data_IF_617734639999
#
_entry.id   IF_617734639999
#
_cell.length_a   1.000
_cell.length_b   1.000
_cell.length_c   1.000
_cell.angle_alpha   90.00
_cell.angle_beta   90.00
_cell.angle_gamma   90.00
#
_symmetry.space_group_name_H-M   'P 1'
#
loop_
_entity.id
_entity.type
_entity.pdbx_description
1 polymer ?
#
# COMPACT_ATOMS: atom_id res chain seq x y z
N UNK A 1 6.19 40.39 14.72
CA UNK A 1 5.47 40.36 13.91
C UNK A 1 5.82 38.82 13.37
N UNK A 2 5.37 37.57 13.24
CA UNK A 2 5.38 36.58 11.88
C UNK A 2 5.34 36.90 10.69
N UNK A 3 6.09 36.46 9.65
CA UNK A 3 6.24 36.83 8.61
C UNK A 3 5.19 36.05 8.20
N UNK A 4 4.48 36.25 7.26
CA UNK A 4 3.76 35.20 6.22
C UNK A 4 4.61 34.17 5.88
N UNK A 5 5.74 33.61 5.84
CA UNK A 5 6.24 32.39 5.37
C UNK A 5 6.28 31.77 6.71
N UNK A 6 6.94 32.43 7.73
CA UNK A 6 6.47 31.96 9.30
C UNK A 6 5.40 31.33 9.31
N UNK A 7 4.57 31.67 9.45
CA UNK A 7 2.69 31.26 9.38
C UNK A 7 2.51 30.29 8.65
N UNK A 8 3.00 29.94 6.92
CA UNK A 8 2.61 29.30 6.86
C UNK A 8 3.74 28.15 6.98
N UNK A 9 4.90 27.88 7.50
CA UNK A 9 5.50 26.89 7.61
C UNK A 9 4.70 26.25 9.23
N UNK A 10 4.70 26.98 10.48
CA UNK A 10 3.73 26.85 11.45
C UNK A 10 2.50 26.31 11.22
N UNK A 11 2.10 26.36 10.27
CA UNK A 11 0.69 25.72 9.80
C UNK A 11 0.67 24.58 9.48
N UNK A 12 1.81 24.40 8.46
CA UNK A 12 2.14 23.04 7.95
C UNK A 12 2.39 22.36 8.49
N UNK A 13 3.42 22.52 9.75
CA UNK A 13 3.71 21.60 10.83
C UNK A 13 3.05 21.48 11.60
N UNK A 14 2.25 22.41 11.94
CA UNK A 14 0.95 21.68 12.76
C UNK A 14 0.06 20.50 11.67
N UNK A 15 -0.61 21.25 10.97
CA UNK A 15 -0.86 19.78 10.08
C UNK A 15 -0.35 18.61 10.11
N UNK A 16 1.18 18.62 10.15
CA UNK A 16 1.74 16.90 9.72
C UNK A 16 1.89 16.54 11.02
N UNK A 17 2.18 17.29 12.52
CA UNK A 17 2.47 16.82 13.73
C UNK A 17 0.62 16.06 13.96
N UNK A 18 -0.40 16.72 13.68
CA UNK A 18 -1.82 16.29 13.78
C UNK A 18 -1.88 15.09 12.98
N UNK A 19 -1.73 14.90 11.78
CA UNK A 19 -1.58 13.79 11.09
C UNK A 19 -0.84 12.88 11.18
N UNK A 20 0.60 13.23 11.79
CA UNK A 20 1.09 11.70 12.34
C UNK A 20 0.97 11.18 13.86
N UNK A 21 0.24 12.38 14.87
CA UNK A 21 -0.02 11.47 15.94
C UNK A 21 -1.04 10.41 15.83
N UNK A 22 -1.74 10.23 14.62
CA UNK A 22 -2.86 9.52 14.77
C UNK A 22 -3.80 9.87 14.88
N UNK A 23 -5.68 10.20 14.56
CA UNK A 23 -6.76 10.46 15.25
C UNK A 23 -6.67 9.47 16.27
N UNK A 24 -7.71 10.27 17.23
CA UNK A 24 -8.10 9.02 18.59
C UNK A 24 -8.53 7.80 17.66
N UNK A 25 -8.45 6.62 18.27
CA UNK A 25 -9.20 5.25 17.87
C UNK A 25 -10.33 5.03 18.33
N UNK A 26 -11.14 6.04 17.78
CA UNK A 26 -13.08 6.44 18.22
C UNK A 26 -13.81 4.95 17.30
N UNK A 27 -12.90 4.27 16.47
CA UNK A 27 -13.17 2.73 15.86
C UNK A 27 -12.85 2.17 17.02
N UNK A 28 -14.11 1.74 18.04
CA UNK A 28 -13.85 0.75 19.25
C UNK A 28 -13.31 -1.03 18.79
N UNK A 29 -12.34 -1.92 19.74
CA UNK A 29 -11.92 -2.75 19.46
C UNK A 29 -12.80 -3.64 18.28
N UNK A 30 -12.43 -3.51 17.35
CA UNK A 30 -13.24 -4.65 16.50
C UNK A 30 -12.36 -5.81 16.82
N UNK A 31 -13.11 -6.71 17.53
CA UNK A 31 -12.62 -8.36 17.49
C UNK A 31 -12.29 -8.64 16.31
N UNK A 32 -10.83 -8.97 15.94
CA UNK A 32 -10.22 -10.02 14.84
C UNK A 32 -10.94 -10.72 14.64
N UNK A 33 -11.77 -11.56 13.67
CA UNK A 33 -12.04 -12.79 13.53
C UNK A 33 -11.33 -13.54 13.29
N UNK A 34 -11.12 -14.91 13.72
CA UNK A 34 -10.11 -15.78 13.53
C UNK A 34 -10.00 -16.34 12.38
N UNK A 35 -11.30 -16.32 11.42
CA UNK A 35 -11.84 -16.22 10.08
C UNK A 35 -11.04 -15.64 9.16
N UNK A 36 -9.95 -14.35 9.58
CA UNK A 36 -9.28 -13.42 9.14
C UNK A 36 -8.36 -13.39 8.79
N UNK A 37 -7.47 -13.36 7.52
CA UNK A 37 -5.71 -13.03 7.63
C UNK A 37 -5.65 -11.70 6.25
N UNK A 38 -4.45 -11.49 6.80
CA UNK A 38 -3.94 -10.39 6.14
C UNK A 38 -2.40 -10.84 4.79
N UNK A 39 -2.68 -10.18 3.97
CA UNK A 39 -1.43 -10.04 2.98
C UNK A 39 -0.82 -9.04 2.64
N UNK A 40 0.06 -8.42 3.26
CA UNK A 40 0.72 -7.38 2.53
C UNK A 40 1.82 -7.56 1.62
N UNK A 41 1.81 -6.36 0.53
CA UNK A 41 3.34 -6.30 -0.67
C UNK A 41 3.02 -4.87 -0.73
N UNK A 42 4.69 -5.16 -1.43
CA UNK A 42 4.79 -3.65 -1.69
C UNK A 42 5.89 -3.49 -3.20
N UNK A 43 5.58 -2.29 -4.15
CA UNK A 43 5.84 -2.43 -5.12
C UNK A 43 6.08 -0.97 -5.28
N UNK A 44 8.18 -1.00 -5.96
CA UNK A 44 8.26 0.11 -6.41
C UNK A 44 8.84 0.35 -8.04
N UNK A 45 8.48 1.16 -8.84
CA UNK A 45 9.29 1.43 -9.80
C UNK A 45 9.34 2.73 -10.13
N UNK A 46 9.83 2.85 -12.32
CA UNK A 46 9.03 3.78 -13.08
C UNK A 46 9.33 3.83 -14.16
N UNK A 47 9.46 4.98 -15.01
CA UNK A 47 10.07 5.37 -16.10
C UNK A 47 11.40 6.01 -16.14
N UNK A 48 12.13 6.41 -15.00
CA UNK A 48 13.16 7.12 -14.65
C UNK A 48 13.47 8.50 -14.97
N UNK A 49 11.91 9.00 -15.28
CA UNK A 49 11.71 10.37 -15.39
C UNK A 49 12.61 11.20 -14.29
N UNK A 50 13.14 12.26 -14.68
CA UNK A 50 13.77 13.35 -13.95
C UNK A 50 12.90 13.63 -13.01
N UNK A 51 13.56 13.60 -11.67
CA UNK A 51 12.66 14.04 -10.55
C UNK A 51 13.13 15.45 -10.05
N UNK A 52 13.04 16.55 -8.88
CA UNK A 52 13.46 17.32 -8.67
C UNK A 52 14.54 17.07 -7.73
N UNK A 53 15.38 17.89 -7.42
CA UNK A 53 17.04 17.74 -6.46
C UNK A 53 16.14 17.90 -5.14
N UNK A 54 16.81 16.78 -4.58
CA UNK A 54 16.25 16.32 -2.85
C UNK A 54 16.66 17.64 -2.07
N UNK A 55 17.79 18.16 -2.53
CA UNK A 55 18.04 19.56 -1.65
C UNK A 55 18.30 18.89 0.03
N UNK A 56 18.08 19.61 0.83
CA UNK A 56 17.73 19.67 2.16
C UNK A 56 17.60 17.73 2.89
N UNK A 57 16.70 16.92 1.91
CA UNK A 57 16.59 15.60 2.25
C UNK A 57 17.45 15.14 1.15
N UNK A 58 18.43 15.40 0.73
CA UNK A 58 19.70 14.25 0.22
C UNK A 58 19.76 13.49 0.90
N UNK A 59 19.74 13.02 2.75
CA UNK A 59 20.35 12.55 3.63
C UNK A 59 19.18 11.12 2.69
N UNK A 60 18.16 11.24 2.32
CA UNK A 60 17.34 10.21 1.92
C UNK A 60 17.75 9.15 1.00
N UNK A 61 18.92 9.87 0.25
CA UNK A 61 19.07 9.33 -1.11
C UNK A 61 18.24 9.45 -2.57
N UNK A 62 17.14 9.19 -2.14
CA UNK A 62 16.12 9.49 -3.32
C UNK A 62 14.60 9.78 -2.79
N UNK A 63 14.10 10.14 -4.05
CA UNK A 63 12.46 10.93 -3.71
C UNK A 63 11.91 8.71 -3.28
N UNK A 64 12.01 8.49 -3.83
CA UNK A 64 11.29 6.87 -3.51
C UNK A 64 11.57 6.91 -1.91
N UNK A 65 13.09 6.73 -1.20
CA UNK A 65 13.01 6.41 -0.10
C UNK A 65 12.01 7.74 0.90
N UNK A 66 12.22 9.06 0.47
CA UNK A 66 11.43 10.32 1.09
C UNK A 66 10.13 9.31 0.88
N UNK A 67 9.26 9.01 0.28
CA UNK A 67 7.42 8.21 0.07
C UNK A 67 7.74 7.39 0.99
N UNK A 68 8.69 6.03 0.95
CA UNK A 68 8.80 5.27 1.62
C UNK A 68 8.78 5.16 3.01
N UNK A 69 9.70 6.35 3.51
CA UNK A 69 9.47 6.76 5.24
C UNK A 69 8.19 7.45 5.16
N UNK A 70 7.98 8.38 4.23
CA UNK A 70 5.85 8.71 4.67
C UNK A 70 4.95 7.55 4.48
N UNK A 71 5.33 6.90 3.73
CA UNK A 71 4.32 5.10 3.71
C UNK A 71 4.47 4.71 5.32
N UNK A 72 5.68 4.69 5.55
CA UNK A 72 5.94 3.71 6.93
C UNK A 72 5.20 4.90 7.95
N UNK A 73 5.70 6.22 8.05
CA UNK A 73 4.75 6.91 8.94
C UNK A 73 3.64 7.21 9.26
N UNK A 74 2.85 7.09 7.98
CA UNK A 74 1.20 6.46 7.88
C UNK A 74 1.22 5.17 8.61
N UNK A 75 1.97 4.42 8.40
CA UNK A 75 1.23 2.83 9.04
C UNK A 75 1.68 3.21 9.96
N UNK A 76 2.59 3.90 10.93
CA UNK A 76 2.99 3.52 12.50
C UNK A 76 2.17 4.79 13.12
N UNK A 77 1.41 5.62 12.44
CA UNK A 77 0.11 6.57 12.83
C UNK A 77 -0.95 5.85 12.77
N UNK A 78 -1.10 5.11 11.99
CA UNK A 78 -2.69 3.97 11.98
C UNK A 78 -1.76 3.02 12.73
N UNK A 79 -0.95 2.65 13.40
CA UNK A 79 -0.73 1.38 14.32
C UNK A 79 -0.37 0.19 13.40
N UNK A 80 -1.20 0.22 11.74
CA UNK A 80 -0.90 -0.86 10.91
C UNK A 80 0.40 -1.35 10.97
N UNK A 81 0.96 -2.79 10.74
CA UNK A 81 1.76 -3.94 10.98
C UNK A 81 1.85 -4.39 9.71
N UNK A 82 2.52 -3.89 8.64
CA UNK A 82 2.76 -3.80 7.20
C UNK A 82 3.48 -5.42 7.58
N UNK A 83 3.85 -6.19 8.23
CA UNK A 83 4.64 -7.33 8.62
C UNK A 83 3.99 -8.18 8.73
N UNK A 84 2.73 -8.08 9.45
CA UNK A 84 2.05 -9.22 10.32
C UNK A 84 0.81 -9.41 9.53
N UNK A 85 0.48 -10.99 9.67
CA UNK A 85 -0.71 -11.64 8.81
C UNK A 85 -1.57 -11.97 9.14
N UNK A 86 -1.56 -11.21 10.53
CA UNK A 86 -3.35 -11.17 11.33
C UNK A 86 -3.48 -9.50 10.87
N UNK A 87 -5.41 -9.90 10.64
CA UNK A 87 -6.12 -9.10 9.90
C UNK A 87 -6.77 -8.24 11.16
N UNK A 88 -6.19 -6.75 11.15
CA UNK A 88 -6.69 -6.02 11.78
C UNK A 88 -7.94 -4.65 11.42
N UNK A 89 -9.24 -4.65 11.53
CA UNK A 89 -9.94 -4.19 10.59
C UNK A 89 -10.03 -2.69 10.67
N UNK A 90 -9.46 -2.64 12.09
CA UNK A 90 -9.92 -1.12 12.52
C UNK A 90 -8.62 -0.68 12.05
N UNK A 91 -7.72 -1.63 12.36
CA UNK A 91 -6.08 -0.67 11.87
C UNK A 91 -6.05 -0.70 10.31
N UNK A 92 -6.84 -1.19 9.60
CA UNK A 92 -7.12 -1.35 7.86
C UNK A 92 -7.26 -0.33 7.19
N UNK A 93 -8.60 0.66 7.94
CA UNK A 93 -9.71 1.69 7.36
C UNK A 93 -8.95 2.56 8.48
N UNK A 94 -8.40 3.09 9.40
CA UNK A 94 -7.89 3.86 9.72
C UNK A 94 -6.54 4.03 9.24
N UNK A 95 -5.62 2.88 8.48
CA UNK A 95 -4.75 3.36 7.35
C UNK A 95 -5.20 3.94 5.64
N UNK A 96 -6.00 3.44 5.81
CA UNK A 96 -6.92 4.29 4.62
C UNK A 96 -7.11 5.45 4.86
N UNK A 97 -7.29 6.27 6.00
CA UNK A 97 -7.70 7.45 6.07
C UNK A 97 -6.90 8.15 6.45
N UNK A 98 -5.36 7.74 7.17
CA UNK A 98 -4.23 8.34 6.96
C UNK A 98 -3.48 8.45 5.80
N UNK A 99 -3.83 7.70 5.21
CA UNK A 99 -3.51 7.64 3.58
C UNK A 99 -3.87 8.90 2.76
N UNK A 100 -5.94 8.59 2.90
CA UNK A 100 -6.30 10.10 2.01
C UNK A 100 -5.96 11.26 2.51
N UNK A 101 -5.62 11.59 3.86
CA UNK A 101 -5.45 12.87 4.98
C UNK A 101 -3.94 13.09 4.55
N UNK A 102 -3.23 12.39 4.40
CA UNK A 102 -1.54 12.31 4.35
C UNK A 102 -1.26 13.82 3.64
N UNK A 103 -0.70 14.91 4.25
CA UNK A 103 -0.36 16.19 3.71
C UNK A 103 0.42 16.75 2.69
N UNK A 104 0.95 15.53 2.18
CA UNK A 104 2.64 15.08 1.43
C UNK A 104 1.24 15.07 0.00
N UNK A 105 0.42 14.73 0.05
CA UNK A 105 -0.23 13.91 -1.37
C UNK A 105 -1.09 15.23 -1.80
N UNK A 106 -1.37 15.44 -3.09
CA UNK A 106 -2.05 16.20 -3.88
C UNK A 106 -2.92 15.12 -5.13
N UNK A 107 -3.52 15.79 -4.99
CA UNK A 107 -4.87 15.15 -6.14
C UNK A 107 -5.53 13.89 -6.17
N UNK A 108 -5.42 13.55 -4.84
CA UNK A 108 -5.70 11.77 -4.19
C UNK A 108 -7.10 11.52 -5.07
N UNK A 109 -6.76 10.60 -6.04
CA UNK A 109 -8.25 9.87 -6.75
C UNK A 109 -8.53 8.61 -6.54
N UNK A 110 -9.40 8.37 -6.34
CA UNK A 110 -9.75 6.93 -6.33
C UNK A 110 -10.91 5.90 -7.17
N UNK A 111 -10.62 4.40 -6.97
CA UNK A 111 -11.76 3.82 -7.91
C UNK A 111 -11.35 2.78 -7.74
N UNK A 112 -12.98 1.69 -7.53
CA UNK A 112 -12.80 0.51 -7.32
C UNK A 112 -14.02 -0.51 -8.54
N UNK A 113 -13.19 -1.74 -8.64
CA UNK A 113 -14.26 -2.48 -9.46
C UNK A 113 -14.31 -3.71 -8.56
N UNK A 114 -15.16 -4.43 -8.96
CA UNK A 114 -15.74 -5.87 -8.44
C UNK A 114 -15.18 -7.17 -9.62
N UNK A 115 -14.95 -8.00 -9.61
CA UNK A 115 -14.77 -8.87 -10.40
C UNK A 115 -14.89 -10.24 -9.70
N UNK A 116 -15.36 -11.23 -10.57
CA UNK A 116 -15.47 -12.47 -10.26
C UNK A 116 -14.35 -13.58 -10.20
N UNK A 117 -14.25 -14.12 -9.56
CA UNK A 117 -12.28 -15.01 -9.71
C UNK A 117 -12.85 -16.42 -9.05
N UNK A 118 -12.22 -17.61 -9.54
CA UNK A 118 -12.40 -18.74 -9.52
C UNK A 118 -10.50 -19.65 -9.03
N UNK A 119 -10.73 -20.87 -8.67
CA UNK A 119 -9.58 -21.80 -8.69
C UNK A 119 -9.02 -21.95 -9.97
N UNK A 120 -9.66 -22.12 -11.17
CA UNK A 120 -9.74 -22.11 -12.43
C UNK A 120 -9.45 -20.68 -13.16
N UNK A 121 -9.52 -19.77 -12.72
CA UNK A 121 -9.69 -18.08 -13.69
C UNK A 121 -8.69 -17.24 -12.39
N UNK A 122 -7.84 -16.99 -12.54
CA UNK A 122 -7.88 -15.94 -11.62
C UNK A 122 -7.19 -14.24 -12.69
N UNK A 123 -7.04 -14.48 -14.08
CA UNK A 123 -7.08 -13.51 -14.73
C UNK A 123 -8.13 -12.21 -14.54
N UNK A 124 -9.18 -12.59 -14.13
CA UNK A 124 -9.94 -11.03 -13.85
C UNK A 124 -9.57 -10.16 -12.87
N UNK A 125 -9.11 -10.76 -11.59
CA UNK A 125 -8.27 -9.88 -10.64
C UNK A 125 -7.08 -9.59 -11.42
N UNK A 126 -6.17 -10.05 -12.24
CA UNK A 126 -4.99 -9.11 -12.74
C UNK A 126 -5.75 -8.21 -14.09
N UNK A 127 -6.53 -8.49 -14.22
CA UNK A 127 -7.14 -7.35 -15.68
C UNK A 127 -7.96 -6.24 -14.78
N UNK A 128 -8.88 -6.68 -13.76
CA UNK A 128 -9.06 -5.26 -12.58
C UNK A 128 -7.91 -4.14 -11.85
N UNK A 129 -6.90 -5.13 -11.69
CA UNK A 129 -5.73 -4.59 -11.16
C UNK A 129 -5.08 -3.45 -12.79
N UNK A 130 -4.97 -4.29 -13.30
CA UNK A 130 -4.83 -3.80 -14.96
C UNK A 130 -5.21 -2.50 -15.18
N UNK A 131 -6.39 -2.63 -15.05
CA UNK A 131 -7.24 -1.75 -15.56
C UNK A 131 -7.47 -0.28 -14.88
N UNK A 132 -7.68 -0.75 -13.47
CA UNK A 132 -7.52 0.02 -12.25
C UNK A 132 -6.35 1.52 -12.25
N UNK A 133 -4.79 0.82 -12.53
CA UNK A 133 -3.85 1.38 -12.51
C UNK A 133 -3.24 1.69 -13.74
N UNK A 134 -3.44 1.13 -15.02
CA UNK A 134 -3.26 1.27 -16.23
C UNK A 134 -3.13 2.30 -16.48
N UNK A 135 -2.17 3.17 -17.31
CA UNK A 135 -1.98 4.93 -17.01
C UNK A 135 -1.42 5.47 -16.01
N UNK A 136 -1.51 4.90 -15.00
CA UNK A 136 -1.17 5.19 -13.62
C UNK A 136 0.32 5.12 -13.62
N UNK A 137 0.94 3.85 -13.80
CA UNK A 137 1.83 3.11 -13.41
C UNK A 137 2.86 2.97 -15.19
N UNK A 138 4.09 2.36 -15.09
CA UNK A 138 4.63 2.11 -15.91
C UNK A 138 4.93 -0.02 -16.52
N UNK A 139 5.37 -0.24 -17.29
CA UNK A 139 4.62 -1.76 -17.61
C UNK A 139 5.42 -2.55 -16.85
N UNK A 140 7.08 -2.18 -15.98
CA UNK A 140 7.52 -2.46 -15.29
C UNK A 140 7.09 -2.82 -13.84
N UNK A 141 6.35 -1.43 -13.90
CA UNK A 141 5.97 -1.54 -12.33
C UNK A 141 4.60 -2.56 -12.46
N UNK A 142 3.99 -2.05 -13.24
CA UNK A 142 2.57 -2.93 -13.15
C UNK A 142 2.89 -4.65 -13.10
N UNK A 143 4.18 -5.20 -13.70
CA UNK A 143 4.82 -6.64 -13.75
C UNK A 143 4.91 -6.72 -11.96
N UNK A 144 5.72 -5.68 -11.37
CA UNK A 144 6.11 -5.86 -9.89
C UNK A 144 4.85 -6.04 -8.92
N UNK A 145 3.98 -4.86 -9.40
CA UNK A 145 2.39 -5.25 -8.59
C UNK A 145 1.88 -6.50 -8.81
N UNK A 146 2.05 -7.22 -9.64
CA UNK A 146 1.17 -8.61 -10.23
C UNK A 146 2.10 -9.68 -9.74
N UNK A 147 3.05 -9.13 -9.77
CA UNK A 147 4.47 -10.12 -8.84
C UNK A 147 4.19 -10.31 -7.46
N UNK A 148 3.95 -9.31 -6.74
CA UNK A 148 4.07 -8.88 -5.34
C UNK A 148 2.35 -9.80 -5.34
N UNK A 149 0.77 -9.50 -5.74
CA UNK A 149 -0.11 -9.82 -5.59
C UNK A 149 -0.13 -11.60 -5.43
N UNK A 150 0.99 -12.34 -6.76
CA UNK A 150 1.10 -13.65 -6.41
C UNK A 150 1.67 -13.92 -5.29
N UNK A 151 3.12 -13.14 -4.70
CA UNK A 151 3.41 -13.48 -3.45
C UNK A 151 2.43 -13.51 -2.31
N UNK A 152 1.78 -12.69 -2.20
CA UNK A 152 0.64 -12.41 -1.58
C UNK A 152 -0.79 -13.55 -1.52
N UNK A 153 -0.74 -14.37 -2.72
CA UNK A 153 -1.52 -15.43 -3.28
C UNK A 153 -0.59 -16.96 -2.55
N UNK A 154 0.60 -16.35 -2.49
CA UNK A 154 1.25 -17.67 -2.12
C UNK A 154 1.47 -17.77 -0.75
N UNK A 155 1.71 -16.63 0.01
CA UNK A 155 1.10 -16.48 1.29
C UNK A 155 -0.33 -17.22 2.27
N UNK A 156 -1.32 -16.47 1.41
CA UNK A 156 -2.74 -17.01 1.61
C UNK A 156 -3.00 -18.79 1.42
N UNK A 157 -2.36 -19.14 0.68
CA UNK A 157 -2.43 -20.99 0.33
C UNK A 157 -1.61 -21.22 1.52
N UNK A 158 -0.51 -21.00 1.88
CA UNK A 158 0.39 -21.71 3.42
C UNK A 158 -0.08 -20.88 4.58
N UNK A 159 -0.59 -20.49 4.83
CA UNK A 159 -1.02 -20.18 6.07
C UNK A 159 -2.35 -21.12 6.50
N UNK A 160 -2.10 -22.27 6.91
CA UNK A 160 -2.79 -23.10 7.70
C UNK A 160 -3.90 -22.92 8.87
N UNK A 161 -4.88 -23.47 8.60
CA UNK A 161 -5.93 -23.43 10.25
C UNK A 161 -7.21 -23.74 9.90
N UNK A 162 -7.93 -23.42 8.92
CA UNK A 162 -9.46 -23.46 8.76
C UNK A 162 -9.83 -23.71 7.64
N UNK A 163 -11.52 -23.90 7.88
CA UNK A 163 -11.99 -25.11 6.52
C UNK A 163 -12.49 -23.86 5.74
N UNK A 164 -12.78 -22.14 6.22
CA UNK A 164 -13.19 -21.17 5.00
C UNK A 164 -12.22 -20.18 5.92
N UNK A 165 -11.64 -19.08 5.18
CA UNK A 165 -10.93 -18.00 5.82
C UNK A 165 -11.07 -16.47 4.76
N UNK A 166 -11.21 -15.20 5.27
CA UNK A 166 -10.85 -14.57 4.35
C UNK A 166 -9.66 -13.60 4.52
N UNK A 167 -8.98 -13.52 2.97
CA UNK A 167 -7.77 -12.86 2.91
C UNK A 167 -8.01 -11.34 2.36
N UNK A 168 -7.51 -10.48 3.66
CA UNK A 168 -7.49 -9.05 3.23
C UNK A 168 -5.76 -8.88 2.58
N UNK A 169 -6.36 -7.78 1.54
CA UNK A 169 -4.96 -8.31 0.87
C UNK A 169 -4.84 -6.68 0.34
N UNK A 170 -3.71 -6.38 0.84
CA UNK A 170 -3.11 -4.56 0.75
C UNK A 170 -1.73 -4.53 -0.60
N UNK A 171 -1.94 -3.83 -1.30
CA UNK A 171 -0.87 -3.72 -1.54
C UNK A 171 -0.15 -1.75 -1.98
N UNK A 172 0.89 -1.65 -1.23
CA UNK A 172 1.35 -0.25 -1.36
C UNK A 172 2.44 -0.35 -3.20
N UNK A 173 2.17 0.85 -3.50
CA UNK A 173 2.55 0.66 -4.68
C UNK A 173 3.79 2.57 -4.77
N UNK A 174 5.03 2.56 -5.25
CA UNK A 174 5.67 3.98 -5.50
C UNK A 174 5.78 3.74 -7.03
N UNK A 175 5.16 4.73 -7.74
CA UNK A 175 5.84 4.77 -9.25
C UNK A 175 6.01 6.14 -9.61
N UNK A 176 7.77 6.22 -10.22
CA UNK A 176 7.70 7.81 -11.02
C UNK A 176 6.70 7.32 -12.46
N UNK A 177 6.15 8.32 -13.04
CA UNK A 177 5.72 8.27 -13.72
C UNK A 177 5.89 9.98 -14.50
N UNK A 178 6.51 10.38 -15.41
CA UNK A 178 6.43 12.08 -16.18
C UNK A 178 6.80 12.76 -15.38
N UNK A 179 7.66 13.07 -14.34
CA UNK A 179 8.30 13.72 -13.23
C UNK A 179 7.80 13.32 -12.04
N UNK A 180 6.70 13.02 -11.69
CA UNK A 180 5.68 12.70 -10.68
C UNK A 180 5.78 11.34 -9.70
N UNK A 181 6.55 11.79 -8.90
CA UNK A 181 6.24 10.13 -7.66
C UNK A 181 4.78 10.19 -7.21
N UNK A 182 4.18 9.10 -7.63
CA UNK A 182 2.71 8.58 -7.47
C UNK A 182 3.47 7.48 -6.08
N UNK A 183 2.29 7.88 -4.92
CA UNK A 183 2.29 7.38 -3.73
C UNK A 183 0.61 6.27 -4.37
N UNK A 184 0.78 4.79 -4.37
CA UNK A 184 -0.56 4.12 -4.37
C UNK A 184 -0.60 3.37 -3.66
N UNK A 185 -2.30 3.10 -3.11
CA UNK A 185 -2.55 1.68 -2.36
C UNK A 185 -3.77 0.90 -3.02
N UNK A 186 -3.56 -0.35 -3.32
CA UNK A 186 -3.93 -0.82 -3.79
C UNK A 186 -5.27 -1.61 -2.19
N UNK A 187 -6.57 -2.30 -2.50
CA UNK A 187 -7.08 -3.49 -1.48
C UNK A 187 -7.92 -4.32 -2.25
N UNK A 188 -7.42 -5.50 -1.93
CA UNK A 188 -8.69 -6.66 -2.24
C UNK A 188 -9.01 -7.61 -0.97
N UNK A 189 -10.23 -7.92 -1.20
CA UNK A 189 -10.26 -8.77 0.03
C UNK A 189 -10.81 -10.27 -1.30
N UNK A 190 -10.51 -11.60 -0.17
CA UNK A 190 -10.72 -12.61 -1.07
C UNK A 190 -10.93 -13.67 0.01
N UNK A 191 -12.44 -14.32 -0.39
CA UNK A 191 -12.63 -15.16 0.50
C UNK A 191 -11.66 -16.62 0.15
N UNK A 192 -11.69 -18.11 0.98
CA UNK A 192 -11.51 -19.28 0.51
C UNK A 192 -11.88 -20.00 1.04
N UNK A 193 -11.64 -21.20 0.27
CA UNK A 193 -12.08 -22.89 1.67
C UNK A 193 -10.75 -24.08 1.20
N UNK A 194 -10.82 -24.68 2.47
CA UNK A 194 -9.59 -25.55 2.27
C UNK A 194 -10.44 -27.03 1.81
N UNK A 195 -9.58 -27.67 1.32
CA UNK A 195 -10.01 -28.90 0.20
C UNK A 195 -8.39 -30.10 0.79
N UNK A 196 -9.28 -30.76 1.29
CA UNK A 196 -8.40 -31.70 1.47
C UNK A 196 -7.73 -32.39 0.24
N UNK A 197 -6.60 -32.59 0.01
CA UNK A 197 -6.13 -33.06 -0.83
C UNK A 197 -5.36 -32.25 -1.64
N UNK A 198 -6.12 -30.56 -1.81
CA UNK A 198 -5.93 -29.92 -2.53
C UNK A 198 -5.04 -28.60 -2.19
N UNK A 199 -5.56 -28.71 -0.86
CA UNK A 199 -5.19 -27.31 -0.42
C UNK A 199 -6.02 -25.99 -0.28
N UNK A 200 -6.21 -25.05 0.43
CA UNK A 200 -7.12 -23.79 -0.13
C UNK A 200 -7.46 -23.63 -1.55
N UNK A 201 -8.38 -23.46 -1.69
CA UNK A 201 -9.04 -23.50 -3.10
C UNK A 201 -10.52 -22.05 -2.86
N UNK A 202 -9.66 -21.18 -3.76
CA UNK A 202 -10.80 -20.33 -4.01
C UNK A 202 -11.95 -20.59 -4.60
N UNK A 203 -13.08 -20.04 -3.98
CA UNK A 203 -14.69 -20.44 -4.06
C UNK A 203 -14.84 -19.30 -5.67
N UNK A 204 -15.76 -19.44 -5.94
CA UNK A 204 -16.31 -18.58 -6.99
C UNK A 204 -16.57 -17.50 -6.18
N UNK A 205 -15.91 -15.90 -5.96
CA UNK A 205 -15.88 -15.27 -5.02
C UNK A 205 -15.89 -13.87 -5.89
N UNK A 206 -16.54 -13.37 -5.47
CA UNK A 206 -16.52 -11.39 -5.77
C UNK A 206 -15.18 -10.50 -4.62
N UNK A 207 -13.88 -10.51 -6.10
CA UNK A 207 -13.08 -9.94 -5.13
C UNK A 207 -13.38 -8.34 -5.60
N UNK A 208 -12.89 -7.35 -4.95
CA UNK A 208 -13.34 -5.95 -4.92
C UNK A 208 -12.19 -5.67 -4.87
N UNK A 209 -11.37 -4.99 -6.02
CA UNK A 209 -9.99 -4.08 -5.86
C UNK A 209 -10.47 -2.38 -5.84
N UNK A 210 -9.59 -2.14 -4.64
CA UNK A 210 -9.81 -0.94 -4.30
C UNK A 210 -8.73 -0.05 -5.11
N UNK A 211 -8.42 1.21 -5.31
CA UNK A 211 -7.27 1.87 -6.05
C UNK A 211 -7.31 3.39 -5.59
N UNK A 212 -6.37 3.83 -4.41
CA UNK A 212 -6.04 5.17 -3.82
C UNK A 212 -4.56 5.61 -4.88
N UNK A 213 -4.37 6.52 -5.56
CA UNK A 213 -3.34 7.22 -5.88
C UNK A 213 -3.50 8.53 -5.67
N UNK A 214 -2.23 9.65 -5.27
CA UNK A 214 -1.95 10.92 -4.52
C UNK A 214 -0.41 10.91 -5.57
N UNK A 215 -0.02 12.18 -5.97
CA UNK A 215 1.16 13.10 -6.32
C UNK A 215 2.00 13.37 -5.37
N UNK A 216 3.37 12.95 -4.93
CA UNK A 216 3.78 14.04 -3.67
C UNK A 216 4.16 15.19 -4.21
N UNK A 217 4.08 15.82 -3.12
CA UNK A 217 3.90 17.40 -2.96
C UNK A 217 5.60 17.52 -3.33
N UNK A 218 6.52 17.47 -3.95
CA UNK A 218 8.21 18.00 -3.41
C UNK A 218 8.11 19.14 -3.35
N UNK A 219 7.53 20.07 -2.87
CA UNK A 219 7.78 21.43 -2.25
C UNK A 219 6.94 21.64 -1.13
N UNK A 220 5.88 20.94 -0.59
CA UNK A 220 5.79 20.77 0.59
C UNK A 220 7.10 19.98 1.51
N UNK A 221 7.47 18.89 0.75
CA UNK A 221 8.40 17.72 1.61
C UNK A 221 9.68 18.63 1.82
N UNK A 222 10.20 19.44 0.52
CA UNK A 222 11.26 20.35 0.90
C UNK A 222 11.42 21.54 1.99
N UNK A 223 10.21 22.18 1.88
CA UNK A 223 10.01 23.17 3.07
C UNK A 223 9.67 22.80 4.50
N UNK A 224 9.42 21.43 4.47
CA UNK A 224 9.50 20.62 6.40
C UNK A 224 10.45 19.11 6.03
N UNK A 225 11.08 19.30 5.84
CA UNK A 225 12.19 18.51 5.94
C UNK A 225 13.15 18.45 7.04
N UNK A 226 12.96 19.52 8.05
CA UNK A 226 13.70 18.84 9.03
C UNK A 226 12.87 17.83 10.17
N UNK A 227 11.14 17.73 9.49
CA UNK A 227 10.17 17.20 10.01
C UNK A 227 10.33 15.57 9.76
N UNK A 228 10.51 15.56 8.25
CA UNK A 228 11.19 14.08 7.80
C UNK A 228 12.15 13.77 8.31
N UNK A 229 13.37 14.37 8.40
CA UNK A 229 14.53 13.87 8.69
C UNK A 229 14.46 13.61 10.14
N UNK A 230 13.48 13.86 11.10
CA UNK A 230 13.31 12.95 12.31
C UNK A 230 12.80 12.14 12.90
N UNK A 231 11.85 11.41 11.52
CA UNK A 231 11.40 9.99 11.82
C UNK A 231 12.59 9.53 11.28
N UNK A 232 12.17 7.85 11.97
CA UNK A 232 12.35 6.85 11.31
C UNK A 232 12.74 6.51 10.15
N UNK A 233 13.84 6.89 9.05
CA UNK A 233 14.31 6.74 7.85
C UNK A 233 13.85 5.29 7.52
N UNK A 234 13.14 4.89 6.65
CA UNK A 234 13.12 3.59 5.80
C UNK A 234 13.30 3.92 3.89
N UNK A 235 14.51 2.98 4.19
CA UNK A 235 14.86 3.28 2.26
C UNK A 235 13.83 2.45 1.94
N UNK A 236 13.95 2.02 0.25
CA UNK A 236 12.47 2.04 -0.69
C UNK A 236 12.79 0.47 -0.62
N UNK A 237 14.06 -0.25 -0.80
CA UNK A 237 14.03 -1.37 -0.15
C UNK A 237 13.74 -2.33 0.66
N UNK A 238 14.51 -1.95 1.71
CA UNK A 238 13.56 -1.90 3.09
C UNK A 238 11.82 -1.79 3.48
N UNK A 239 11.77 -1.19 2.65
CA UNK A 239 10.12 -0.92 2.52
C UNK A 239 8.91 -1.87 2.06
N UNK A 240 9.75 -2.27 0.34
CA UNK A 240 9.40 -3.60 -0.26
C UNK A 240 9.61 -4.90 0.43
N UNK A 241 10.81 -5.11 1.60
CA UNK A 241 11.29 -6.06 1.86
C UNK A 241 10.42 -6.17 3.14
N UNK A 242 9.72 -5.23 3.78
CA UNK A 242 8.92 -5.30 5.17
C UNK A 242 7.99 -5.86 5.19
N UNK A 243 7.03 -5.84 3.70
CA UNK A 243 5.93 -6.83 3.70
C UNK A 243 5.64 -7.86 3.85
N UNK A 244 4.74 -8.42 4.58
CA UNK A 244 4.37 -10.07 4.98
C UNK A 244 4.69 -10.96 3.99
N UNK A 245 4.16 -10.12 2.61
CA UNK A 245 4.22 -11.63 1.37
C UNK A 245 6.02 -11.58 0.46
N UNK A 246 6.87 -10.28 1.31
CA UNK A 246 8.21 -10.33 1.07
C UNK A 246 9.48 -11.67 0.53
N UNK A 247 9.43 -13.06 2.10
CA UNK A 247 9.63 -13.63 2.06
C UNK A 247 8.94 -15.14 0.79
N UNK A 248 7.63 -14.72 0.57
CA UNK A 248 7.31 -16.05 -0.30
C UNK A 248 7.86 -15.37 -2.00
N UNK A 249 7.61 -16.66 -2.71
CA UNK A 249 7.83 -16.67 -4.25
C UNK A 249 6.58 -15.99 -4.78
N UNK A 250 6.46 -15.44 -6.49
CA UNK A 250 5.22 -15.51 -6.91
C UNK A 250 4.88 -16.59 -7.09
N UNK A 251 3.37 -16.82 -7.19
CA UNK A 251 2.43 -18.02 -7.14
C UNK A 251 2.84 -18.16 -8.64
N UNK A 252 2.95 -19.53 -9.05
CA UNK A 252 3.49 -20.13 -10.51
C UNK A 252 1.63 -20.98 -11.32
N UNK A 253 0.73 -20.55 -10.24
CA UNK A 253 -0.41 -20.92 -10.67
C UNK A 253 -1.00 -20.99 -12.08
N UNK A 254 -1.20 -21.74 -12.46
CA UNK A 254 -1.87 -21.74 -14.76
C UNK A 254 -2.91 -20.90 -14.38
N UNK A 255 -3.66 -20.50 -13.25
CA UNK A 255 -5.18 -19.67 -13.15
C UNK A 255 -4.74 -18.00 -13.47
N UNK A 256 -4.05 -18.03 -13.08
CA UNK A 256 -3.00 -16.48 -13.67
C UNK A 256 -3.32 -16.33 -14.75
N UNK A 257 -3.01 -16.98 -15.88
CA UNK A 257 -3.14 -17.35 -17.57
C UNK A 257 -4.57 -17.35 -17.89
N UNK A 258 -5.66 -18.01 -17.17
CA UNK A 258 -6.59 -18.58 -17.49
C UNK A 258 -8.28 -17.73 -17.07
#
# INVERSE_FOLDING_TARGET
>A
MCTPSEEQSRREAFEIAMWAEGGPDVLGSGSSDPDEEAGIGNACGGDNSGLPDLGPLAPFGSWQSVAATIMRKTADSARFDESSTVFDLVRWIVFGNQFTTMPFLTGITGDSRSVSISSLSLSPAISAVTELVGGLVTPDTLTGIVNSIKKIGQLAVENRGLREKNSNVHQGVLTVVNGDLRLGRLQTTVQMEYRTGKGYQQLNQHLTVSRLFGTLDYGLCVRNAEILLAWDRQDVDDWVKGASSSPYPPNDSPAWGN
#
